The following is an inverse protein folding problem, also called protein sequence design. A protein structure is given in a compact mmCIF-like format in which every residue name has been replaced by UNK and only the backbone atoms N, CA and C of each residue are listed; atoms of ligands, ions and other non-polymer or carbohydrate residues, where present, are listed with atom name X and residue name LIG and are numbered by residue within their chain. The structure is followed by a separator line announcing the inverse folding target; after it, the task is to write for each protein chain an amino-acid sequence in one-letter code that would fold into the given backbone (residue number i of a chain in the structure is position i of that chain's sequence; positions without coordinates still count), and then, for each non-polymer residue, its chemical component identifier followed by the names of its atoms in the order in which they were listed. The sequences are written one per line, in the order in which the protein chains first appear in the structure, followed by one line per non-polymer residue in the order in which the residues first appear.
data_IF_950947792611
#
_entry.id   IF_950947792611
#
_cell.length_a   1.000
_cell.length_b   1.000
_cell.length_c   1.000
_cell.angle_alpha   90.00
_cell.angle_beta   90.00
_cell.angle_gamma   90.00
#
_symmetry.space_group_name_H-M   'P 1'
#
loop_
_entity.id
_entity.type
_entity.pdbx_description
1 polymer ?
#
# COMPACT_ATOMS: atom_id res chain seq x y z
N UNK A 1 10.75 20.46 31.08
CA UNK A 1 10.59 19.26 31.45
C UNK A 1 9.17 18.88 31.04
N UNK A 2 9.08 18.43 29.57
CA UNK A 2 7.61 17.85 28.61
C UNK A 2 8.34 17.34 27.93
N UNK A 3 8.18 16.20 27.41
CA UNK A 3 8.66 15.15 26.53
C UNK A 3 8.45 13.63 26.53
N UNK A 4 7.77 13.13 27.53
CA UNK A 4 7.74 12.04 27.89
C UNK A 4 5.96 11.22 27.90
N UNK A 5 5.23 12.78 27.53
CA UNK A 5 3.71 12.16 27.23
C UNK A 5 3.25 11.48 25.90
N UNK A 6 4.49 12.01 24.98
CA UNK A 6 3.75 12.02 23.42
C UNK A 6 4.27 10.76 23.32
N UNK A 7 5.49 10.29 23.48
CA UNK A 7 5.59 8.86 23.33
C UNK A 7 4.46 7.53 23.87
N UNK A 8 4.20 7.95 24.53
CA UNK A 8 3.13 6.81 25.62
C UNK A 8 2.02 6.72 25.05
N UNK A 9 1.39 8.24 24.45
CA UNK A 9 0.32 7.98 23.79
C UNK A 9 -0.02 7.29 22.38
N UNK A 10 1.23 7.59 21.53
CA UNK A 10 1.90 6.96 20.35
C UNK A 10 1.30 5.39 20.47
N UNK A 11 2.60 5.18 21.77
CA UNK A 11 2.68 3.42 22.00
C UNK A 11 0.91 2.85 22.24
N UNK A 12 0.37 3.49 23.20
CA UNK A 12 -0.96 3.11 23.46
C UNK A 12 -1.78 3.22 22.03
N UNK A 13 -1.48 4.04 21.23
CA UNK A 13 -2.53 4.52 19.84
C UNK A 13 -2.47 2.79 18.93
N UNK A 14 -1.03 2.75 18.89
CA UNK A 14 -0.79 1.22 18.04
C UNK A 14 -1.18 -0.04 18.77
N UNK A 15 -0.70 0.04 20.28
CA UNK A 15 -1.33 -1.01 21.14
C UNK A 15 -2.99 -1.10 20.94
N UNK A 16 -3.67 -0.50 20.66
CA UNK A 16 -5.50 0.12 20.62
C UNK A 16 -5.86 -0.72 19.69
N UNK A 17 -4.63 0.16 18.46
CA UNK A 17 -5.17 -0.06 16.97
C UNK A 17 -5.05 -1.96 16.63
N UNK A 18 -3.86 -2.17 17.25
CA UNK A 18 -3.57 -4.01 17.67
C UNK A 18 -4.73 -4.70 17.86
N UNK A 19 -5.49 -4.54 19.30
CA UNK A 19 -6.16 -4.97 20.03
C UNK A 19 -7.98 -4.91 19.77
N UNK A 20 -7.88 -4.07 18.65
CA UNK A 20 -9.62 -3.99 18.18
C UNK A 20 -9.49 -4.13 16.39
N UNK A 21 -8.97 -5.44 16.14
CA UNK A 21 -9.47 -5.89 14.80
C UNK A 21 -10.25 -6.52 15.02
N UNK A 22 -11.94 -6.24 14.74
CA UNK A 22 -12.60 -6.78 14.58
C UNK A 22 -12.47 -8.49 14.09
N UNK A 23 -12.89 -9.43 14.88
CA UNK A 23 -12.91 -10.74 14.82
C UNK A 23 -13.94 -10.36 13.60
N UNK A 24 -13.95 -10.78 12.17
CA UNK A 24 -15.17 -10.79 11.25
C UNK A 24 -15.33 -12.00 11.49
N UNK A 25 -16.62 -12.24 12.29
CA UNK A 25 -17.79 -13.15 12.07
C UNK A 25 -17.56 -14.11 11.06
N UNK A 26 -16.87 -15.68 10.89
CA UNK A 26 -16.52 -16.18 10.00
C UNK A 26 -17.52 -16.73 9.00
N UNK A 27 -19.11 -16.03 9.14
CA UNK A 27 -20.11 -16.24 8.05
C UNK A 27 -20.32 -15.55 7.18
N UNK A 28 -19.50 -14.91 6.94
CA UNK A 28 -19.91 -14.05 5.89
C UNK A 28 -18.44 -13.33 4.86
N UNK A 29 -17.80 -14.01 4.52
CA UNK A 29 -16.62 -13.76 3.66
C UNK A 29 -16.96 -13.04 2.62
N UNK A 30 -16.90 -12.16 2.20
CA UNK A 30 -17.10 -11.73 0.77
C UNK A 30 -16.68 -12.41 -0.13
N UNK A 31 -17.00 -12.03 -1.22
CA UNK A 31 -16.55 -12.69 -2.60
C UNK A 31 -15.16 -12.60 -2.55
N UNK A 32 -13.95 -13.42 -2.77
CA UNK A 32 -12.39 -13.40 -3.37
C UNK A 32 -12.01 -12.12 -4.03
N UNK A 33 -13.06 -12.24 -4.73
CA UNK A 33 -13.31 -10.52 -6.17
C UNK A 33 -13.30 -9.59 -5.38
N UNK A 34 -14.01 -9.30 -4.39
CA UNK A 34 -14.87 -8.24 -3.16
C UNK A 34 -13.60 -7.63 -2.85
N UNK A 35 -13.01 -8.58 -2.35
CA UNK A 35 -11.78 -8.69 -0.97
C UNK A 35 -10.63 -8.07 -1.93
N UNK A 36 -9.97 -8.83 -2.87
CA UNK A 36 -9.08 -8.40 -3.95
C UNK A 36 -9.06 -7.02 -4.50
N UNK A 37 -10.87 -6.30 -4.88
CA UNK A 37 -10.39 -4.76 -5.12
C UNK A 37 -10.95 -4.28 -4.07
N UNK A 38 -10.76 -4.15 -2.75
CA UNK A 38 -11.19 -3.51 -1.62
C UNK A 38 -9.81 -3.09 -1.30
N UNK A 39 -8.85 -4.36 -1.40
CA UNK A 39 -7.07 -4.33 -0.91
C UNK A 39 -6.55 -3.28 -1.59
N UNK A 40 -6.78 -3.81 -3.26
CA UNK A 40 -6.63 -2.82 -4.55
C UNK A 40 -6.86 -1.37 -4.32
N UNK A 41 -8.18 -1.23 -3.85
CA UNK A 41 -8.35 0.50 -3.65
C UNK A 41 -7.77 0.89 -2.35
N UNK A 42 -7.14 0.71 -1.63
CA UNK A 42 -6.69 0.85 -0.20
C UNK A 42 -5.57 1.02 -0.47
N UNK A 43 -4.64 -0.09 -1.20
CA UNK A 43 -3.32 0.07 -1.67
C UNK A 43 -2.70 0.30 -2.48
N UNK A 44 -3.69 0.85 -3.55
CA UNK A 44 -3.62 2.18 -4.94
C UNK A 44 -4.07 3.35 -4.30
N UNK A 45 -4.88 3.44 -3.45
CA UNK A 45 -4.92 4.72 -2.81
C UNK A 45 -4.09 5.81 -1.54
N UNK A 46 -3.38 4.66 -1.15
CA UNK A 46 -2.15 4.74 -0.17
C UNK A 46 -0.87 5.38 -1.19
N UNK A 47 -1.02 4.40 -2.36
CA UNK A 47 0.59 4.52 -3.36
C UNK A 47 0.28 6.02 -4.11
N UNK A 48 -0.83 6.29 -4.65
CA UNK A 48 -1.09 7.42 -4.91
C UNK A 48 -1.10 8.84 -4.33
N UNK A 49 -1.76 8.72 -2.93
CA UNK A 49 -1.38 9.32 -2.05
C UNK A 49 0.46 10.11 -1.93
N UNK A 50 0.66 8.75 -1.41
CA UNK A 50 2.57 8.95 -1.13
C UNK A 50 3.13 9.86 -2.46
N UNK A 51 2.92 9.08 -3.78
CA UNK A 51 2.93 10.10 -5.15
C UNK A 51 2.76 11.56 -4.85
N UNK A 52 1.69 11.72 -4.22
CA UNK A 52 0.93 13.38 -4.38
C UNK A 52 1.56 14.23 -3.52
N UNK A 53 1.69 13.61 -2.25
CA UNK A 53 2.87 13.90 -1.32
C UNK A 53 4.09 14.25 -2.11
N UNK A 54 4.58 13.52 -2.57
CA UNK A 54 6.12 13.00 -3.01
C UNK A 54 6.41 14.18 -4.30
N UNK A 55 5.25 14.58 -5.11
CA UNK A 55 5.24 15.78 -6.08
C UNK A 55 4.87 16.75 -5.55
N UNK A 56 4.41 17.33 -4.80
CA UNK A 56 4.01 18.30 -3.55
C UNK A 56 5.02 18.89 -3.16
N UNK A 57 6.18 18.11 -2.81
CA UNK A 57 7.34 18.02 -1.87
C UNK A 57 8.58 19.07 -2.54
N UNK A 58 8.55 18.26 -4.35
CA UNK A 58 8.95 18.79 -5.37
C UNK A 58 8.82 19.92 -5.92
N UNK A 59 7.81 20.70 -5.61
CA UNK A 59 7.29 21.44 -6.03
C UNK A 59 6.49 21.51 -7.13
N UNK A 60 5.58 20.27 -7.72
CA UNK A 60 4.73 20.27 -8.83
C UNK A 60 3.76 20.39 -8.11
N UNK A 61 3.14 21.59 -8.32
CA UNK A 61 1.47 21.91 -8.03
C UNK A 61 0.97 21.40 -9.18
N UNK A 62 0.02 20.30 -8.98
CA UNK A 62 -1.21 20.17 -10.32
C UNK A 62 -1.92 21.51 -10.21
N UNK A 63 -1.88 22.11 -11.41
CA UNK A 63 -2.59 23.45 -11.71
C UNK A 63 -3.63 22.70 -13.06
N UNK A 64 -3.31 21.59 -13.60
CA UNK A 64 -4.01 21.36 -14.78
C UNK A 64 -4.83 20.31 -14.53
N UNK A 65 -6.42 19.45 -15.17
CA UNK A 65 -6.63 18.25 -14.55
C UNK A 65 -5.99 17.04 -15.68
N UNK A 66 -5.03 17.33 -16.17
CA UNK A 66 -4.42 16.25 -17.42
C UNK A 66 -3.59 15.65 -16.59
N UNK A 67 -2.55 15.55 -15.63
CA UNK A 67 -1.77 15.27 -15.21
C UNK A 67 -2.13 14.29 -14.31
N UNK A 68 -3.51 14.03 -13.34
CA UNK A 68 -4.05 13.32 -13.01
C UNK A 68 -4.17 11.84 -13.20
N UNK A 69 -4.30 11.95 -15.12
CA UNK A 69 -4.28 10.49 -15.46
C UNK A 69 -3.21 9.12 -14.84
N UNK A 70 -1.72 9.84 -14.86
CA UNK A 70 -0.92 8.97 -14.34
C UNK A 70 -0.59 8.68 -13.25
N UNK A 71 -1.22 10.05 -12.48
CA UNK A 71 -1.22 9.76 -10.41
C UNK A 71 -2.24 8.92 -10.31
N UNK A 72 -3.20 8.26 -11.00
CA UNK A 72 -4.40 7.71 -10.01
C UNK A 72 -4.04 6.05 -11.00
N UNK A 73 -2.93 5.94 -11.96
CA UNK A 73 -3.16 4.71 -12.44
C UNK A 73 -2.72 3.74 -11.37
N UNK A 74 -1.99 3.88 -10.46
CA UNK A 74 -1.90 2.76 -9.22
C UNK A 74 -2.71 2.48 -8.50
N UNK A 75 -4.32 2.76 -8.70
CA UNK A 75 -5.54 2.68 -8.15
C UNK A 75 -6.04 1.17 -9.04
N UNK A 76 -6.15 1.38 -10.52
CA UNK A 76 -6.76 0.69 -11.03
C UNK A 76 -5.93 -0.82 -11.40
N UNK A 77 -4.26 -0.38 -11.33
CA UNK A 77 -3.34 -1.66 -11.14
C UNK A 77 -3.69 -2.27 -10.17
N UNK A 78 -3.81 -1.59 -9.39
CA UNK A 78 -4.01 -2.52 -7.40
C UNK A 78 -4.88 -3.08 -7.46
N UNK A 79 -6.02 -2.42 -8.01
CA UNK A 79 -7.65 -3.27 -8.04
C UNK A 79 -7.86 -4.42 -8.58
N UNK A 80 -7.21 -4.14 -10.58
CA UNK A 80 -6.76 -5.49 -11.28
C UNK A 80 -6.03 -6.74 -10.84
N UNK A 81 -4.56 -5.95 -10.19
CA UNK A 81 -3.74 -7.52 -9.60
C UNK A 81 -4.37 -7.81 -8.54
N UNK A 82 -5.19 -7.33 -7.45
CA UNK A 82 -5.26 -7.62 -6.20
C UNK A 82 -6.59 -8.60 -6.35
N UNK A 83 -7.47 -8.04 -7.51
CA UNK A 83 -9.28 -9.22 -7.88
C UNK A 83 -8.15 -10.57 -8.85
N UNK A 84 -7.22 -10.07 -9.63
CA UNK A 84 -6.65 -11.46 -10.03
C UNK A 84 -6.08 -12.50 -9.12
N UNK A 85 -5.36 -11.50 -8.21
CA UNK A 85 -3.90 -12.53 -7.63
C UNK A 85 -5.59 -13.28 -6.53
N UNK A 86 -6.62 -12.57 -5.79
CA UNK A 86 -7.62 -12.76 -4.82
C UNK A 86 -8.71 -14.42 -5.55
N UNK A 87 -8.78 -14.34 -6.54
CA UNK A 87 -9.19 -15.36 -7.58
C UNK A 87 -8.21 -16.60 -7.88
N UNK A 88 -7.08 -16.25 -8.07
CA UNK A 88 -6.47 -17.43 -8.70
C UNK A 88 -5.05 -17.57 -7.63
N UNK A 89 -5.23 -17.07 -6.68
CA UNK A 89 -3.81 -17.67 -5.80
C UNK A 89 -4.41 -17.25 -4.57
N UNK A 90 -5.24 -17.29 -3.94
CA UNK A 90 -5.11 -17.03 -2.33
C UNK A 90 -4.80 -17.03 -1.66
N UNK A 91 -3.19 -17.86 -1.39
CA UNK A 91 -2.42 -18.18 -0.03
C UNK A 91 -1.32 -17.09 -0.70
N UNK A 92 -1.28 -16.92 -1.79
CA UNK A 92 -0.60 -15.93 -2.05
C UNK A 92 -0.83 -14.48 -2.24
N UNK A 93 -1.78 -14.10 -2.67
CA UNK A 93 -2.98 -13.14 -2.07
C UNK A 93 -2.90 -12.50 -0.36
N UNK A 94 -3.08 -13.83 0.57
CA UNK A 94 -3.20 -13.41 1.78
C UNK A 94 -1.57 -13.33 2.08
N UNK A 95 -0.39 -13.73 1.50
CA UNK A 95 0.82 -13.33 2.32
C UNK A 95 1.20 -12.07 1.85
N UNK A 96 0.74 -11.59 0.41
CA UNK A 96 1.47 -10.32 -0.28
C UNK A 96 0.39 -9.26 1.02
N UNK A 97 -0.98 -9.35 1.02
CA UNK A 97 -1.26 -8.63 2.19
C UNK A 97 -0.81 -8.46 3.32
N UNK A 98 -0.50 -9.52 3.94
CA UNK A 98 0.28 -9.15 5.30
C UNK A 98 1.56 -9.24 5.00
N UNK A 99 2.34 -9.22 4.15
CA UNK A 99 3.52 -7.97 3.85
C UNK A 99 3.07 -7.09 3.72
N UNK A 100 2.43 -6.60 2.79
CA UNK A 100 2.02 -5.25 2.61
C UNK A 100 1.75 -4.18 3.65
N UNK A 101 1.24 -5.10 4.38
CA UNK A 101 0.55 -4.47 5.90
C UNK A 101 1.87 -3.97 6.58
N UNK A 102 2.64 -4.84 6.87
CA UNK A 102 3.88 -5.12 7.72
C UNK A 102 5.08 -3.97 7.13
N UNK A 103 5.56 -4.28 5.92
CA UNK A 103 5.44 -2.91 4.94
C UNK A 103 5.33 -1.98 5.29
N UNK A 104 3.81 -1.66 4.54
CA UNK A 104 3.29 -0.10 5.25
C UNK A 104 3.56 0.62 6.68
N UNK A 105 3.34 -0.22 7.72
CA UNK A 105 3.39 0.12 9.10
C UNK A 105 4.68 0.48 9.53
N UNK A 106 6.24 -0.47 9.29
CA UNK A 106 7.13 -0.30 9.33
C UNK A 106 7.50 0.91 8.59
N UNK A 107 7.22 0.95 7.10
CA UNK A 107 7.94 2.47 6.69
C UNK A 107 7.12 3.42 6.73
N UNK A 108 5.53 3.65 7.36
CA UNK A 108 5.35 4.72 7.88
C UNK A 108 6.21 4.81 9.18
N UNK A 109 6.56 4.43 9.75
CA UNK A 109 7.52 4.44 11.50
C UNK A 109 8.39 5.05 10.95
N UNK A 110 9.20 4.39 9.98
CA UNK A 110 10.19 4.86 9.77
C UNK A 110 10.58 6.36 8.82
N UNK A 111 9.52 6.61 7.64
CA UNK A 111 9.28 7.40 7.07
C UNK A 111 8.62 9.06 7.88
N UNK A 112 7.97 8.88 8.83
CA UNK A 112 7.52 9.70 10.05
C UNK A 112 8.82 10.07 11.27
N UNK A 113 9.58 9.29 11.40
CA UNK A 113 11.12 9.22 12.22
C UNK A 113 11.92 10.17 11.04
N UNK A 114 12.19 10.22 9.91
CA UNK A 114 13.37 10.64 8.42
C UNK A 114 12.73 12.12 8.00
N UNK A 115 11.23 11.80 7.96
CA UNK A 115 10.65 13.12 7.69
C UNK A 115 10.78 14.38 7.71
N UNK A 116 11.23 14.94 9.41
CA UNK A 116 10.87 15.72 10.37
C UNK A 116 12.82 16.21 10.06
N UNK A 117 14.03 15.29 9.49
CA UNK A 117 15.12 15.45 8.98
C UNK A 117 15.05 16.11 7.60
N UNK A 118 14.12 16.50 7.07
CA UNK A 118 14.46 16.58 5.21
C UNK A 118 14.09 18.31 5.38
N UNK A 119 13.34 18.60 6.17
CA UNK A 119 12.57 20.13 6.02
C UNK A 119 12.12 20.35 8.11
N UNK A 120 11.74 21.50 7.88
CA UNK A 120 11.61 21.88 9.18
C UNK A 120 9.80 22.39 9.43
N UNK A 121 9.47 21.74 8.47
CA UNK A 121 7.24 22.34 8.58
C UNK A 121 7.07 20.62 9.73
N UNK A 122 5.87 21.47 10.53
CA UNK A 122 5.33 20.33 11.15
C UNK A 122 4.55 19.11 10.34
N UNK A 123 4.40 19.16 8.64
CA UNK A 123 3.70 18.81 7.99
C UNK A 123 4.60 17.05 7.45
N UNK A 124 6.26 17.72 7.77
CA UNK A 124 6.74 16.70 7.73
C UNK A 124 7.58 15.44 7.94
N UNK A 125 6.72 15.34 9.42
CA UNK A 125 6.70 13.82 9.92
C UNK A 125 5.41 13.54 9.26
N UNK A 126 4.21 13.86 8.62
CA UNK A 126 3.21 13.14 8.00
C UNK A 126 3.55 12.87 6.57
N UNK A 127 4.40 13.05 5.97
CA UNK A 127 4.26 13.72 4.31
C UNK A 127 5.64 12.10 4.53
N UNK A 128 6.49 12.41 5.20
CA UNK A 128 7.83 11.49 5.47
C UNK A 128 6.75 9.99 5.85
N UNK A 129 5.73 9.50 6.67
CA UNK A 129 5.01 8.55 6.77
C UNK A 129 4.16 8.06 6.01
N UNK A 130 3.63 9.11 5.21
CA UNK A 130 2.62 8.29 4.07
C UNK A 130 4.15 8.01 3.05
N UNK A 131 5.35 8.63 2.18
CA UNK A 131 5.78 8.33 1.75
C UNK A 131 6.54 6.62 1.68
N UNK A 132 7.24 6.53 2.73
CA UNK A 132 7.14 6.03 3.85
C UNK A 132 6.76 4.37 3.97
N UNK A 133 5.39 4.90 4.08
CA UNK A 133 4.58 4.25 4.38
C UNK A 133 3.93 3.07 2.83
N UNK A 134 4.03 3.90 1.60
CA UNK A 134 3.50 3.81 0.27
C UNK A 134 5.20 2.82 -0.23
N UNK A 135 6.22 3.08 0.32
CA UNK A 135 7.11 2.30 -0.27
C UNK A 135 7.15 1.23 0.65
N UNK A 136 6.93 1.46 2.03
CA UNK A 136 7.44 0.02 2.73
C UNK A 136 5.66 -0.93 2.07
N UNK A 137 4.45 -0.69 1.76
CA UNK A 137 3.50 -1.38 1.29
C UNK A 137 4.08 -2.30 -0.03
N UNK A 138 4.44 -1.75 -1.04
CA UNK A 138 4.67 -2.13 -2.33
C UNK A 138 5.88 -3.02 -1.90
N UNK A 139 7.55 -2.85 -1.37
CA UNK A 139 8.56 -3.76 -1.20
C UNK A 139 7.86 -4.77 -0.17
N UNK A 140 7.25 -4.31 1.23
CA UNK A 140 6.30 -5.43 1.58
C UNK A 140 5.35 -7.12 0.91
N UNK A 141 4.44 -5.96 0.22
CA UNK A 141 3.55 -6.95 -0.95
C UNK A 141 4.46 -7.89 -1.69
N UNK A 142 5.44 -7.30 -2.76
CA UNK A 142 6.24 -7.68 -3.22
C UNK A 142 6.96 -8.80 -2.65
N UNK A 143 7.85 -8.63 -1.35
CA UNK A 143 8.52 -9.95 -0.57
C UNK A 143 7.36 -10.92 0.42
N UNK A 144 5.96 -10.54 0.17
CA UNK A 144 5.12 -11.67 0.53
C UNK A 144 4.81 -12.48 -0.82
N UNK A 145 4.80 -12.00 -1.88
CA UNK A 145 4.86 -12.75 -3.21
C UNK A 145 5.87 -13.52 -3.30
N UNK A 146 7.25 -12.91 -3.22
CA UNK A 146 8.44 -13.91 -3.36
C UNK A 146 8.58 -15.12 -2.30
N UNK A 147 7.92 -15.07 -0.79
CA UNK A 147 7.97 -15.92 0.25
C UNK A 147 7.13 -17.18 0.01
N UNK A 148 6.21 -17.58 -1.42
CA UNK A 148 5.38 -18.20 -1.74
C UNK A 148 6.32 -19.45 -2.55
N UNK A 149 7.08 -20.50 -1.93
CA UNK A 149 7.65 -21.27 -2.83
C UNK A 149 7.12 -22.18 -3.70
N UNK A 150 5.76 -22.42 -3.20
CA UNK A 150 5.08 -23.79 -4.22
C UNK A 150 4.45 -23.84 -5.15
N UNK A 151 3.94 -22.06 -5.78
CA UNK A 151 3.23 -22.07 -6.61
C UNK A 151 3.90 -22.39 -8.12
N UNK A 152 3.75 -23.19 -8.80
CA UNK A 152 5.04 -23.99 -9.57
C UNK A 152 5.26 -22.56 -10.48
N UNK A 153 6.66 -22.61 -10.88
CA UNK A 153 6.67 -21.56 -11.83
C UNK A 153 6.05 -19.98 -12.72
N UNK A 154 6.33 -19.54 -12.01
CA UNK A 154 5.28 -17.63 -12.14
C UNK A 154 6.12 -17.40 -13.54
N UNK A 155 5.52 -18.18 -14.91
CA UNK A 155 5.35 -17.69 -15.89
C UNK A 155 3.90 -17.00 -16.35
N UNK A 156 4.14 -15.53 -15.80
CA UNK A 156 3.04 -14.39 -16.54
C UNK A 156 2.94 -14.98 -18.05
N UNK A 157 2.70 -16.03 -18.49
CA UNK A 157 2.81 -15.37 -20.03
C UNK A 157 1.57 -14.38 -20.37
N UNK A 158 2.28 -13.36 -20.40
CA UNK A 158 1.86 -11.79 -21.61
C UNK A 158 1.41 -12.61 -22.72
N UNK A 159 0.53 -12.96 -22.83
CA UNK A 159 -0.10 -13.90 -24.15
C UNK A 159 -0.51 -11.96 -25.08
N UNK A 160 0.27 -11.99 -25.56
CA UNK A 160 0.04 -10.64 -26.66
C UNK A 160 -0.65 -10.87 -27.46
N UNK A 161 -1.75 -10.92 -28.05
CA UNK A 161 -2.39 -11.16 -28.67
C UNK A 161 -2.26 -10.18 -30.12
N UNK A 162 -0.90 -10.53 -31.15
CA UNK A 162 -0.93 -9.81 -32.52
C UNK A 162 -2.08 -9.82 -33.26
N UNK A 163 -3.19 -8.92 -33.76
CA UNK A 163 -3.92 -9.31 -35.05
C UNK A 163 -2.65 -9.43 -36.26
N UNK A 164 -2.55 -10.75 -36.73
CA UNK A 164 -2.11 -10.60 -37.69
C UNK A 164 -2.53 -10.38 -38.75
N UNK A 165 -2.91 -9.39 -39.83
CA UNK A 165 -3.48 -8.98 -40.89
C UNK A 165 -3.32 -9.76 -41.83
N UNK A 166 -3.89 -10.34 -42.96
CA UNK A 166 -3.51 -11.14 -44.18
C UNK A 166 -2.75 -10.41 -45.00
#
# INVERSE_FOLDING_TARGET
MRSTSTHTLVAVAVALATFTVPRVASAQSAPPTLEGAAWGVGSGGVVTLGLLTLGSRMGHFHHSPNPLVWEILPVPLAVAGGTWLARNDHPRFGESVRGGLLGFGTGAVVGALLGPMVGDDGTDAWAGAIMGGAVGLLAGTAMGLARTPDAGEPWIVISLILPVGP
#
